data_IF_481007365831
#
_entry.id   IF_481007365831
#
_cell.length_a   1.000
_cell.length_b   1.000
_cell.length_c   1.000
_cell.angle_alpha   90.00
_cell.angle_beta   90.00
_cell.angle_gamma   90.00
#
_symmetry.space_group_name_H-M   'P 1'
#
loop_
_entity.id
_entity.type
_entity.pdbx_description
1 polymer ?
#
# COMPACT_ATOMS: atom_id res chain seq x y z
N UNK A 1 -26.67 1.23 -6.99
CA UNK A 1 -26.37 0.21 -7.43
C UNK A 1 -25.73 0.45 -9.29
N UNK A 2 -25.64 0.98 -9.89
CA UNK A 2 -24.86 0.84 -11.03
C UNK A 2 -23.99 1.71 -10.79
N UNK A 3 -23.30 2.55 -10.09
CA UNK A 3 -21.74 2.43 -9.36
C UNK A 3 -20.74 1.31 -8.54
N UNK A 4 -21.61 0.50 -8.02
CA UNK A 4 -21.44 -0.33 -7.39
C UNK A 4 -21.03 -1.66 -8.14
N UNK A 5 -21.86 -1.85 -9.25
CA UNK A 5 -21.78 -2.67 -10.15
C UNK A 5 -20.64 -2.64 -11.52
N UNK A 6 -20.48 -1.13 -11.58
CA UNK A 6 -19.25 -0.55 -12.47
C UNK A 6 -18.04 -1.16 -11.77
N UNK A 7 -17.96 -1.13 -10.38
CA UNK A 7 -16.73 -1.08 -9.56
C UNK A 7 -16.37 -2.51 -9.31
N UNK A 8 -17.64 -3.07 -9.10
CA UNK A 8 -17.01 -5.01 -9.10
C UNK A 8 -16.43 -5.55 -10.51
N UNK A 9 -17.14 -4.90 -11.59
CA UNK A 9 -16.89 -5.15 -13.27
C UNK A 9 -15.39 -5.05 -13.07
N UNK A 10 -14.81 -3.64 -12.47
CA UNK A 10 -13.27 -3.41 -13.05
C UNK A 10 -12.54 -4.07 -12.12
N UNK A 11 -13.12 -4.26 -10.74
CA UNK A 11 -12.16 -5.56 -9.84
C UNK A 11 -12.22 -6.97 -10.15
N UNK A 12 -13.56 -7.42 -10.99
CA UNK A 12 -13.47 -8.59 -11.59
C UNK A 12 -12.07 -8.31 -12.75
N UNK A 13 -12.04 -7.61 -13.85
CA UNK A 13 -11.08 -7.99 -14.62
C UNK A 13 -9.77 -7.25 -14.21
N UNK A 14 -9.79 -7.14 -12.52
CA UNK A 14 -7.97 -7.11 -12.14
C UNK A 14 -8.06 -8.54 -11.69
N UNK A 15 -9.07 -9.05 -10.97
CA UNK A 15 -9.02 -10.59 -10.81
C UNK A 15 -8.64 -11.72 -11.95
N UNK A 16 -9.04 -11.12 -12.94
CA UNK A 16 -8.73 -12.44 -14.20
C UNK A 16 -6.63 -11.66 -14.23
N UNK A 17 -6.71 -10.36 -14.41
CA UNK A 17 -4.98 -9.77 -14.68
C UNK A 17 -4.12 -10.84 -13.67
N UNK A 18 -4.80 -10.82 -12.36
CA UNK A 18 -3.83 -11.47 -11.27
C UNK A 18 -3.48 -13.18 -11.77
N UNK A 19 -4.52 -13.44 -12.16
CA UNK A 19 -4.76 -14.90 -12.61
C UNK A 19 -4.03 -15.42 -13.70
N UNK A 20 -3.43 -14.36 -14.54
CA UNK A 20 -2.74 -14.20 -15.30
C UNK A 20 -1.28 -14.13 -15.15
N UNK A 21 -0.90 -12.95 -13.95
CA UNK A 21 0.40 -12.75 -13.04
C UNK A 21 0.38 -13.93 -12.57
N UNK A 22 -0.54 -15.15 -11.57
CA UNK A 22 -0.16 -15.84 -10.75
C UNK A 22 0.48 -16.72 -11.37
N UNK A 23 -0.15 -17.47 -12.70
CA UNK A 23 0.10 -18.43 -13.53
C UNK A 23 1.59 -18.34 -14.27
N UNK A 24 2.09 -16.70 -14.60
CA UNK A 24 2.96 -16.75 -15.28
C UNK A 24 4.31 -16.69 -14.37
N UNK A 25 4.10 -15.96 -12.48
CA UNK A 25 4.89 -16.02 -12.13
C UNK A 25 5.51 -17.71 -11.71
N UNK A 26 4.71 -18.78 -11.76
CA UNK A 26 5.12 -20.38 -12.06
C UNK A 26 5.76 -20.95 -12.91
N UNK A 27 5.95 -20.19 -13.81
CA UNK A 27 6.12 -20.45 -15.07
C UNK A 27 7.60 -20.76 -15.02
N UNK A 28 9.07 -21.67 -15.36
CA UNK A 28 10.07 -22.02 -15.09
C UNK A 28 10.83 -20.93 -15.81
N UNK A 29 10.62 -20.61 -16.81
CA UNK A 29 11.17 -19.82 -18.27
C UNK A 29 11.16 -18.10 -17.68
N UNK A 30 9.70 -17.41 -16.79
CA UNK A 30 10.22 -16.56 -16.08
C UNK A 30 11.32 -16.43 -14.93
N UNK A 31 10.57 -17.59 -14.08
CA UNK A 31 11.62 -17.73 -12.92
C UNK A 31 13.08 -17.95 -12.85
N UNK A 32 13.38 -18.25 -14.52
CA UNK A 32 14.80 -18.47 -14.24
C UNK A 32 15.41 -16.55 -14.98
N UNK A 33 14.41 -15.58 -15.39
CA UNK A 33 14.49 -14.32 -15.57
C UNK A 33 14.72 -13.37 -14.67
N UNK A 34 15.55 -13.35 -13.46
CA UNK A 34 15.50 -12.55 -12.08
C UNK A 34 14.78 -11.02 -12.34
N UNK A 35 14.80 -10.42 -13.77
CA UNK A 35 14.33 -8.63 -13.78
C UNK A 35 12.84 -8.89 -14.10
N UNK A 36 12.13 -10.39 -15.09
CA UNK A 36 11.00 -10.62 -15.30
C UNK A 36 10.34 -10.93 -14.23
N UNK A 37 11.08 -11.99 -13.30
CA UNK A 37 10.34 -12.33 -12.33
C UNK A 37 9.81 -11.22 -10.99
N UNK A 38 11.04 -10.45 -10.73
CA UNK A 38 11.29 -9.06 -9.98
C UNK A 38 9.50 -8.18 -10.22
N UNK A 39 9.44 -7.98 -11.75
CA UNK A 39 8.12 -6.92 -12.17
C UNK A 39 7.41 -7.51 -12.16
N UNK A 40 7.20 -9.17 -12.27
CA UNK A 40 6.06 -9.86 -12.42
C UNK A 40 5.45 -10.16 -10.31
N UNK A 41 6.29 -10.47 -10.04
CA UNK A 41 5.97 -10.41 -8.28
C UNK A 41 5.53 -8.96 -7.38
N UNK A 42 6.10 -7.40 -8.41
CA UNK A 42 5.74 -7.03 -7.57
C UNK A 42 4.26 -6.46 -8.42
N UNK A 43 4.04 -6.62 -9.61
CA UNK A 43 2.41 -6.63 -10.34
C UNK A 43 1.64 -7.81 -9.30
N UNK A 44 2.22 -8.89 -8.87
CA UNK A 44 1.23 -10.15 -8.18
C UNK A 44 0.91 -9.31 -6.52
N UNK A 45 2.17 -8.86 -5.87
CA UNK A 45 2.05 -8.17 -4.70
C UNK A 45 0.48 -7.34 -4.65
N UNK A 46 1.07 -6.12 -5.59
CA UNK A 46 -0.32 -4.85 -6.07
C UNK A 46 -1.13 -5.45 -6.36
N UNK A 47 -1.25 -6.20 -6.90
CA UNK A 47 -3.42 -6.64 -7.38
C UNK A 47 -3.44 -7.28 -6.13
N UNK A 48 -2.92 -8.26 -5.21
CA UNK A 48 -3.22 -9.20 -4.39
C UNK A 48 -4.15 -8.42 -3.49
N UNK A 49 -4.14 -7.17 -3.28
CA UNK A 49 -4.98 -6.56 -1.70
C UNK A 49 -6.43 -6.53 -2.71
N UNK A 50 -6.69 -6.08 -3.62
CA UNK A 50 -7.55 -5.82 -4.40
C UNK A 50 -8.30 -6.77 -5.05
N UNK A 51 -7.96 -8.30 -5.18
CA UNK A 51 -8.43 -9.48 -5.57
C UNK A 51 -9.23 -9.75 -3.85
N UNK A 52 -8.40 -9.45 -2.65
CA UNK A 52 -8.69 -9.73 -1.49
C UNK A 52 -9.97 -9.18 -0.80
N UNK A 53 -10.20 -8.13 -1.41
CA UNK A 53 -11.31 -7.20 -1.57
C UNK A 53 -12.49 -7.62 -1.93
N UNK A 54 -11.99 -7.48 -3.28
CA UNK A 54 -13.34 -8.55 -4.50
C UNK A 54 -13.52 -9.87 -3.94
N UNK A 55 -13.20 -10.38 -3.34
CA UNK A 55 -14.00 -11.63 -2.62
C UNK A 55 -14.40 -11.39 -1.85
N UNK A 56 -14.24 -10.50 -1.00
CA UNK A 56 -14.60 -10.24 0.22
C UNK A 56 -16.28 -9.07 0.21
N UNK A 57 -15.89 -8.71 -1.14
CA UNK A 57 -17.28 -7.74 -1.58
C UNK A 57 -18.51 -9.06 -2.24
N UNK A 58 -18.00 -9.81 -2.92
CA UNK A 58 -18.79 -10.84 -3.38
C UNK A 58 -19.18 -11.59 -2.50
N UNK A 59 -18.53 -12.22 -1.62
CA UNK A 59 -19.29 -12.76 -0.26
C UNK A 59 -20.40 -11.83 0.28
N UNK A 60 -20.42 -10.60 0.43
CA UNK A 60 -20.90 -9.76 1.11
C UNK A 60 -22.36 -9.46 0.26
N UNK A 61 -21.87 -9.52 -1.36
CA UNK A 61 -23.09 -9.09 -1.94
C UNK A 61 -24.08 -10.24 -2.32
N UNK A 62 -23.32 -11.48 -1.97
CA UNK A 62 -23.72 -13.07 -2.11
C UNK A 62 -25.01 -12.92 -0.61
N UNK A 63 -24.48 -12.71 0.84
CA UNK A 63 -25.32 -12.65 1.71
C UNK A 63 -26.64 -11.58 1.78
N UNK A 64 -26.70 -10.59 1.36
CA UNK A 64 -27.47 -9.55 0.99
C UNK A 64 -28.31 -10.45 -0.36
N UNK A 65 -28.03 -10.64 -0.98
CA UNK A 65 -28.73 -11.36 -2.20
C UNK A 65 -29.79 -12.47 -1.57
N UNK A 66 -29.38 -13.62 -0.60
CA UNK A 66 -29.58 -14.34 0.64
C UNK A 66 -30.72 -13.65 1.47
N UNK A 67 -29.95 -12.61 2.01
CA UNK A 67 -31.44 -11.92 2.62
C UNK A 67 -32.21 -11.68 2.45
N UNK A 68 -31.89 -11.02 0.97
CA UNK A 68 -33.63 -10.34 -0.05
C UNK A 68 -34.31 -11.43 0.06
N UNK A 69 -33.76 -12.81 -0.54
CA UNK A 69 -34.41 -14.07 -0.87
C UNK A 69 -35.59 -14.01 0.42
N UNK A 70 -34.35 -14.22 1.61
CA UNK A 70 -35.39 -14.20 2.52
C UNK A 70 -36.61 -13.84 3.31
N UNK A 71 -36.47 -12.05 2.66
CA UNK A 71 -37.69 -11.28 2.81
C UNK A 71 -38.19 -11.63 2.07
N UNK A 72 -38.51 -12.26 0.57
CA UNK A 72 -39.39 -12.72 -0.07
C UNK A 72 -40.03 -14.20 0.08
N UNK A 73 -39.48 -14.97 0.80
CA UNK A 73 -39.94 -16.03 1.01
C UNK A 73 -41.54 -16.34 1.86
N UNK A 74 -41.86 -14.98 2.86
CA UNK A 74 -43.06 -15.72 3.49
C UNK A 74 -42.93 -16.42 4.50
N UNK A 75 -41.68 -16.73 5.25
CA UNK A 75 -41.54 -17.64 6.44
C UNK A 75 -40.90 -16.45 7.08
N UNK A 76 -41.86 -16.31 8.23
CA UNK A 76 -41.37 -15.10 8.97
C UNK A 76 -40.48 -15.62 9.76
N UNK A 77 -39.97 -16.65 9.92
CA UNK A 77 -38.74 -16.68 11.03
C UNK A 77 -37.42 -16.16 10.05
N UNK A 78 -37.39 -16.52 8.48
CA UNK A 78 -36.25 -15.86 7.86
C UNK A 78 -36.82 -14.45 8.12
N UNK A 79 -37.80 -14.25 7.65
CA UNK A 79 -38.22 -12.52 7.32
C UNK A 79 -37.39 -11.93 8.73
N UNK A 80 -37.97 -12.06 9.42
CA UNK A 80 -37.05 -11.86 10.90
C UNK A 80 -35.90 -11.52 10.89
N UNK A 81 -35.01 -12.80 10.54
CA UNK A 81 -33.54 -13.03 10.33
C UNK A 81 -32.67 -11.71 9.38
N UNK A 82 -33.39 -11.86 8.17
CA UNK A 82 -33.39 -11.14 7.33
C UNK A 82 -33.11 -9.65 7.42
N UNK A 83 -34.22 -9.29 8.28
CA UNK A 83 -34.51 -7.88 9.01
C UNK A 83 -33.01 -7.34 10.19
N UNK A 84 -33.10 -8.28 10.72
CA UNK A 84 -31.42 -8.29 11.66
C UNK A 84 -30.14 -8.18 11.16
N UNK A 85 -30.21 -8.95 10.24
CA UNK A 85 -28.75 -9.22 9.39
C UNK A 85 -28.59 -8.09 8.53
N UNK A 86 -29.46 -7.58 7.66
CA UNK A 86 -29.59 -6.95 5.99
C UNK A 86 -28.68 -5.17 7.04
N UNK A 87 -28.91 -4.42 8.19
CA UNK A 87 -28.10 -3.87 8.20
C UNK A 87 -26.75 -3.94 8.98
N UNK A 88 -26.65 -4.74 9.10
CA UNK A 88 -24.81 -4.79 9.55
C UNK A 88 -24.48 -5.42 7.94
N UNK A 89 -24.43 -5.72 6.89
CA UNK A 89 -24.33 -6.19 5.93
C UNK A 89 -24.39 -4.67 4.80
N UNK A 90 -25.32 -4.55 4.70
CA UNK A 90 -25.64 -2.84 4.20
C UNK A 90 -23.97 -1.95 4.75
N UNK A 91 -24.04 -1.88 5.49
CA UNK A 91 -22.58 -0.93 6.37
C UNK A 91 -21.51 -1.63 6.02
N UNK A 92 -21.28 -3.20 6.06
CA UNK A 92 -19.95 -3.45 5.45
C UNK A 92 -20.10 -3.57 3.96
N UNK A 93 -20.92 -3.55 3.25
CA UNK A 93 -20.83 -3.48 1.85
C UNK A 93 -20.45 -1.88 1.64
N UNK A 94 -21.33 -0.79 2.11
CA UNK A 94 -21.11 0.70 2.37
C UNK A 94 -19.49 1.10 2.24
N UNK A 95 -19.00 0.17 3.40
CA UNK A 95 -17.52 0.55 3.86
C UNK A 95 -16.80 -0.09 3.17
N UNK A 96 -16.51 -1.28 2.58
CA UNK A 96 -16.22 -2.16 1.26
C UNK A 96 -15.84 -1.64 0.19
N UNK A 97 -17.46 -1.33 -0.05
CA UNK A 97 -17.49 -0.26 -1.99
C UNK A 97 -16.59 1.21 -1.85
N UNK A 98 -16.42 2.10 -0.88
CA UNK A 98 -15.80 3.40 -0.58
C UNK A 98 -13.56 2.76 -0.27
N UNK A 99 -13.70 1.78 0.46
CA UNK A 99 -12.15 1.12 0.46
C UNK A 99 -12.03 0.88 -1.05
N UNK A 100 -12.77 -0.07 -1.42
CA UNK A 100 -12.21 -0.14 -2.98
C UNK A 100 -12.07 0.80 -3.98
N UNK A 101 -12.56 1.52 -3.97
CA UNK A 101 -12.26 2.98 -4.81
C UNK A 101 -11.11 3.46 -4.38
N UNK A 102 -10.75 3.75 -2.83
CA UNK A 102 -10.02 4.09 -2.33
C UNK A 102 -8.53 3.40 -3.21
N UNK A 103 -8.55 1.89 -3.38
CA UNK A 103 -7.53 1.30 -3.69
C UNK A 103 -7.22 1.33 -5.24
N UNK A 104 -8.15 2.09 -6.46
CA UNK A 104 -8.02 1.69 -7.50
C UNK A 104 -7.88 3.06 -7.71
N UNK A 105 -7.61 4.02 -6.90
CA UNK A 105 -6.74 5.16 -7.42
C UNK A 105 -5.49 5.04 -8.20
N UNK A 106 -5.39 5.39 -9.21
CA UNK A 106 -4.05 5.26 -9.49
C UNK A 106 -2.74 6.03 -8.83
N UNK A 107 -2.05 4.85 -8.13
CA UNK A 107 -0.43 4.92 -7.68
C UNK A 107 0.07 5.86 -8.39
N UNK A 108 1.32 6.49 -8.50
CA UNK A 108 2.27 7.06 -8.91
C UNK A 108 3.10 5.74 -9.28
N UNK A 109 3.61 5.58 -10.26
CA UNK A 109 4.74 4.53 -10.66
C UNK A 109 6.51 4.87 -9.76
N UNK A 110 5.99 6.35 -9.54
CA UNK A 110 7.14 7.28 -8.80
C UNK A 110 7.28 6.53 -7.53
N UNK A 111 6.12 6.35 -6.57
CA UNK A 111 6.19 6.14 -5.19
C UNK A 111 7.18 5.13 -4.79
N UNK A 112 7.02 4.07 -5.80
CA UNK A 112 7.85 2.82 -5.71
C UNK A 112 9.16 3.18 -5.61
N UNK A 113 9.76 3.99 -5.82
CA UNK A 113 11.04 4.25 -6.29
C UNK A 113 11.71 4.25 -5.50
N UNK A 114 13.53 4.05 -4.93
CA UNK A 114 14.05 4.28 -4.11
C UNK A 114 14.45 5.53 -3.80
N UNK A 115 14.82 5.97 -2.66
CA UNK A 115 15.15 7.39 -2.63
C UNK A 115 16.67 7.65 -2.49
N UNK A 116 17.49 8.61 -2.60
CA UNK A 116 18.64 9.47 -2.30
C UNK A 116 18.50 10.55 -1.07
N UNK A 117 18.37 10.14 0.05
CA UNK A 117 18.28 10.92 1.26
C UNK A 117 19.57 11.86 1.59
N UNK A 118 19.34 12.83 1.44
CA UNK A 118 20.67 13.87 1.50
C UNK A 118 20.28 14.80 2.52
N UNK A 119 20.79 14.51 3.58
CA UNK A 119 20.93 15.37 5.14
C UNK A 119 22.30 16.49 5.10
N UNK A 120 21.74 17.27 5.17
CA UNK A 120 22.82 18.79 4.90
C UNK A 120 23.14 19.59 6.42
N UNK A 121 24.01 20.05 7.50
CA UNK A 121 24.33 20.62 8.10
C UNK A 121 23.91 22.13 7.80
N UNK A 122 22.91 22.84 8.22
CA UNK A 122 22.58 24.10 7.31
C UNK A 122 23.34 25.16 8.82
N UNK A 123 23.04 26.07 9.01
CA UNK A 123 23.33 27.38 9.81
C UNK A 123 23.48 26.50 11.13
N UNK A 124 23.98 27.10 12.06
CA UNK A 124 24.61 26.48 13.16
C UNK A 124 25.92 25.73 13.75
N UNK A 125 26.33 25.19 12.83
CA UNK A 125 28.08 24.93 12.89
C UNK A 125 28.04 23.39 13.52
N UNK A 126 28.48 23.16 14.73
CA UNK A 126 28.57 21.72 15.27
C UNK A 126 26.85 21.28 15.61
N UNK A 127 25.86 22.66 16.28
CA UNK A 127 24.73 22.08 16.45
C UNK A 127 23.92 21.55 15.29
N UNK A 128 23.99 22.19 14.08
CA UNK A 128 23.14 21.55 13.16
C UNK A 128 24.27 20.22 12.61
N UNK A 129 25.59 19.76 12.47
CA UNK A 129 25.89 18.55 12.39
C UNK A 129 25.03 17.59 13.27
N UNK A 130 24.85 17.69 14.99
CA UNK A 130 24.17 17.03 15.47
C UNK A 130 22.79 16.70 14.99
N UNK A 131 22.19 17.66 14.76
CA UNK A 131 20.87 17.81 14.29
C UNK A 131 20.81 16.61 13.13
N UNK A 132 21.37 16.71 12.03
CA UNK A 132 21.82 16.10 10.67
C UNK A 132 21.67 14.60 11.16
N UNK A 133 22.54 14.56 11.98
CA UNK A 133 23.12 12.87 12.83
C UNK A 133 21.42 12.66 13.74
N UNK A 134 20.90 13.32 14.18
CA UNK A 134 19.68 12.72 14.90
C UNK A 134 18.70 12.79 13.86
N UNK A 135 18.23 13.65 12.63
CA UNK A 135 17.34 13.18 11.61
C UNK A 135 17.37 11.71 11.16
N UNK A 136 19.35 11.55 10.56
CA UNK A 136 19.37 10.22 9.86
C UNK A 136 18.75 9.13 10.88
N UNK A 137 19.34 9.17 12.33
CA UNK A 137 18.63 8.19 13.48
C UNK A 137 17.21 7.97 13.52
N UNK A 138 16.28 9.26 13.36
CA UNK A 138 15.04 9.16 13.06
C UNK A 138 14.71 8.43 12.05
N UNK A 139 14.94 9.12 10.63
CA UNK A 139 14.30 8.21 9.36
C UNK A 139 15.01 6.96 9.16
N UNK A 140 16.02 6.66 9.89
CA UNK A 140 16.59 4.98 9.97
C UNK A 140 15.88 4.01 10.54
N UNK A 141 15.09 4.86 11.89
CA UNK A 141 14.33 3.87 12.70
C UNK A 141 12.76 3.90 12.09
N UNK A 142 12.68 4.74 11.36
CA UNK A 142 11.05 5.03 10.75
C UNK A 142 11.19 4.14 9.32
N UNK A 143 12.49 3.99 9.04
CA UNK A 143 12.50 2.94 7.58
C UNK A 143 12.68 1.49 7.68
N UNK A 144 13.31 1.64 9.59
CA UNK A 144 13.65 0.04 9.93
C UNK A 144 11.83 -0.51 9.80
N UNK A 145 10.68 0.61 10.23
CA UNK A 145 9.65 0.33 10.65
C UNK A 145 8.41 -0.29 9.54
N UNK A 146 8.83 0.40 8.49
CA UNK A 146 8.18 0.27 7.09
C UNK A 146 8.78 -0.88 6.27
N UNK A 147 9.86 -1.64 7.38
CA UNK A 147 10.78 -3.06 6.17
C UNK A 147 11.65 -1.81 5.50
N UNK A 148 11.83 -0.76 5.06
CA UNK A 148 12.51 -0.69 4.23
C UNK A 148 14.27 -0.91 4.56
N UNK A 149 15.18 -0.55 3.56
CA UNK A 149 16.62 -1.16 3.71
C UNK A 149 16.74 0.54 3.74
N UNK A 150 17.82 0.51 4.65
CA UNK A 150 18.78 2.08 4.58
C UNK A 150 20.33 1.64 4.20
N UNK A 151 20.84 1.58 3.12
CA UNK A 151 22.23 2.00 2.67
C UNK A 151 22.83 3.17 3.24
N UNK A 152 23.59 3.11 3.99
CA UNK A 152 24.33 4.18 4.19
C UNK A 152 25.78 4.58 2.73
N UNK A 153 25.82 5.47 1.87
CA UNK A 153 26.33 5.84 0.55
C UNK A 153 27.62 6.60 1.28
N UNK A 154 27.44 7.80 1.78
CA UNK A 154 28.40 8.41 2.02
C UNK A 154 28.14 9.22 3.64
N UNK A 155 29.37 9.76 4.48
CA UNK A 155 29.12 10.64 5.59
C UNK A 155 30.16 11.28 6.14
N UNK A 156 30.12 12.44 5.72
CA UNK A 156 31.09 13.65 6.48
C UNK A 156 30.69 14.31 8.16
N UNK A 157 31.44 13.74 8.54
CA UNK A 157 31.69 13.68 10.10
C UNK A 157 31.67 15.70 10.29
N UNK A 158 31.22 15.96 11.35
CA UNK A 158 31.02 16.99 12.43
C UNK A 158 32.50 17.52 12.84
N UNK A 159 33.11 18.44 13.29
CA UNK A 159 33.64 18.94 14.20
C UNK A 159 33.72 18.45 15.85
N UNK A 160 32.78 18.68 15.97
CA UNK A 160 32.33 18.42 17.39
C UNK A 160 31.32 16.71 17.39
N UNK A 161 31.60 16.13 16.53
CA UNK A 161 30.30 14.92 16.90
C UNK A 161 29.18 15.19 15.32
N UNK A 162 28.59 14.28 14.99
CA UNK A 162 27.02 14.23 14.03
C UNK A 162 27.64 14.25 12.54
N UNK A 163 27.20 14.98 12.08
CA UNK A 163 27.82 15.05 10.23
C UNK A 163 27.44 16.42 9.49
N UNK A 164 28.10 16.65 8.96
CA UNK A 164 28.05 18.09 8.22
C UNK A 164 27.19 17.53 7.16
N UNK A 165 27.33 15.77 6.59
CA UNK A 165 26.82 15.24 5.03
C UNK A 165 26.17 13.96 5.69
N UNK A 166 25.15 13.57 4.94
CA UNK A 166 24.69 11.86 5.18
C UNK A 166 24.12 12.10 3.61
N UNK A 167 24.42 10.87 2.99
CA UNK A 167 23.97 10.54 2.17
C UNK A 167 23.42 8.90 2.59
N UNK A 168 22.08 8.68 2.26
CA UNK A 168 21.75 7.19 2.47
C UNK A 168 20.71 7.00 0.86
N UNK A 169 20.97 5.80 0.78
CA UNK A 169 19.83 5.20 -0.28
C UNK A 169 18.96 4.48 0.81
N UNK A 170 17.79 4.66 0.62
CA UNK A 170 16.44 3.79 1.01
C UNK A 170 15.74 3.17 -0.06
N UNK A 171 15.13 1.71 0.39
CA UNK A 171 14.75 1.47 -0.95
C UNK A 171 13.49 0.27 0.13
N UNK A 172 12.47 0.24 -0.80
CA UNK A 172 11.61 -0.47 -0.26
C UNK A 172 10.08 -0.60 -0.88
N UNK A 173 8.76 -0.25 -0.77
CA UNK A 173 7.74 -0.14 -1.22
C UNK A 173 6.99 1.20 -0.83
N UNK A 174 6.83 2.23 -1.68
CA UNK A 174 5.99 3.07 -1.27
C UNK A 174 6.86 4.44 -0.99
N UNK A 175 8.43 4.30 -1.09
CA UNK A 175 9.54 4.95 -0.10
C UNK A 175 9.08 6.32 -0.52
N UNK A 176 9.54 6.54 -1.64
CA UNK A 176 9.50 8.33 -1.97
C UNK A 176 8.13 8.57 -2.30
N UNK A 177 7.17 8.13 -2.41
CA UNK A 177 5.64 8.65 -2.17
C UNK A 177 5.30 8.92 -0.93
N UNK A 178 6.01 8.89 0.21
CA UNK A 178 6.49 9.13 1.35
C UNK A 178 7.08 10.30 2.28
N UNK A 179 8.17 9.83 1.31
CA UNK A 179 9.55 11.26 1.48
C UNK A 179 9.75 12.03 1.10
N UNK A 180 8.72 11.69 -0.34
CA UNK A 180 9.04 13.43 -1.18
C UNK A 180 8.49 14.40 -0.36
N UNK A 181 7.95 14.29 0.86
CA UNK A 181 7.14 15.56 1.33
C UNK A 181 8.38 15.95 2.57
N UNK A 182 9.29 15.34 2.85
CA UNK A 182 10.25 15.66 3.45
C UNK A 182 11.86 16.41 3.09
N UNK A 183 11.06 16.88 1.55
CA UNK A 183 12.06 17.60 1.00
C UNK A 183 12.24 19.01 2.09
N UNK A 184 12.98 19.65 2.07
CA UNK A 184 13.32 20.76 2.62
C UNK A 184 13.49 20.94 3.81
N UNK A 185 13.70 22.50 4.72
CA UNK A 185 14.59 23.39 5.77
C UNK A 185 13.96 22.76 6.71
N UNK A 186 14.41 21.98 7.63
CA UNK A 186 14.14 21.40 9.24
C UNK A 186 15.07 22.13 9.66
N UNK A 187 13.98 22.86 10.91
CA UNK A 187 14.23 23.94 11.48
C UNK A 187 14.93 23.11 13.68
N UNK A 188 15.43 23.68 13.84
CA UNK A 188 16.15 23.47 15.69
C UNK A 188 16.29 24.05 16.41
#
# INVERSE_FOLDING_TARGET
>A
MKREEELMTKLAFIVDRYREVEKSVGDPEVVSNPTRYRDLMREYKKLTPLVEIHQTLTAWESDWNQCQEWLLSGDADFVALAKEEMPQIQDKLEKGYAASRLMLLPRDEADDRPVMMELRAGTGGDEAALFAGDLYRMYSRFAESKGWKVQLVNANEGTAGGYKEIIARVEGEGVYGLLKFESGVHRV
#
